data_IF_692483769205
#
_entry.id   IF_692483769205
#
_cell.length_a   1.000
_cell.length_b   1.000
_cell.length_c   1.000
_cell.angle_alpha   90.00
_cell.angle_beta   90.00
_cell.angle_gamma   90.00
#
_symmetry.space_group_name_H-M   'P 1'
#
loop_
_entity.id
_entity.type
_entity.pdbx_description
1 polymer ?
#
# COMPACT_ATOMS: atom_id res chain seq x y z
N UNK A 1 -20.48 -11.77 21.54
CA UNK A 1 -20.72 -10.55 20.02
C UNK A 1 -19.15 -10.27 19.92
N UNK A 2 -18.36 -9.84 21.01
CA UNK A 2 -17.09 -8.96 20.60
C UNK A 2 -16.29 -10.32 20.04
N UNK A 3 -15.63 -10.96 20.84
CA UNK A 3 -15.91 -12.48 20.23
C UNK A 3 -15.33 -12.52 18.75
N UNK A 4 -16.75 -13.16 18.48
CA UNK A 4 -17.29 -13.50 16.98
C UNK A 4 -16.81 -12.46 15.91
N UNK A 5 -17.06 -11.11 16.43
CA UNK A 5 -16.55 -10.27 15.30
C UNK A 5 -14.87 -9.90 15.08
N UNK A 6 -14.18 -10.41 16.05
CA UNK A 6 -12.43 -10.21 15.97
C UNK A 6 -12.73 -11.40 15.37
N UNK A 7 -12.92 -12.37 15.44
CA UNK A 7 -12.64 -13.77 14.70
C UNK A 7 -12.82 -13.64 12.94
N UNK A 8 -14.56 -13.44 12.36
CA UNK A 8 -14.35 -12.27 11.66
C UNK A 8 -13.74 -11.23 10.79
N UNK A 9 -13.45 -10.21 11.44
CA UNK A 9 -12.51 -9.13 10.75
C UNK A 9 -10.97 -10.04 10.26
N UNK A 10 -10.51 -10.73 11.40
CA UNK A 10 -9.07 -11.22 11.61
C UNK A 10 -9.25 -12.51 9.87
N UNK A 11 -10.37 -12.76 10.16
CA UNK A 11 -10.64 -14.20 8.61
C UNK A 11 -10.66 -13.12 7.78
N UNK A 12 -11.28 -12.18 7.46
CA UNK A 12 -11.59 -11.07 6.69
C UNK A 12 -10.26 -10.64 5.64
N UNK A 13 -9.27 -10.37 6.91
CA UNK A 13 -7.52 -9.74 6.76
C UNK A 13 -6.68 -10.61 6.19
N UNK A 14 -6.98 -11.91 6.45
CA UNK A 14 -5.68 -13.39 5.94
C UNK A 14 -6.71 -13.52 4.96
N UNK A 15 -7.87 -13.74 4.45
CA UNK A 15 -8.44 -13.96 3.38
C UNK A 15 -8.19 -13.14 2.34
N UNK A 16 -8.22 -11.82 2.35
CA UNK A 16 -8.15 -10.53 1.45
C UNK A 16 -6.81 -10.95 1.02
N UNK A 17 -5.77 -11.10 1.96
CA UNK A 17 -4.51 -10.84 2.31
C UNK A 17 -4.05 -12.55 0.91
N UNK A 18 -4.60 -13.47 1.69
CA UNK A 18 -4.28 -14.83 0.95
C UNK A 18 -4.65 -14.36 -0.83
N UNK A 19 -5.54 -13.83 -0.67
CA UNK A 19 -6.53 -13.43 -2.10
C UNK A 19 -5.31 -12.68 -2.97
N UNK A 20 -4.87 -11.76 -2.59
CA UNK A 20 -3.70 -10.98 -3.01
C UNK A 20 -2.51 -11.16 -3.58
N UNK A 21 -2.06 -12.30 -2.64
CA UNK A 21 -1.35 -13.74 -2.99
C UNK A 21 -1.34 -14.29 -4.04
N UNK A 22 -2.26 -14.68 -4.02
CA UNK A 22 -2.83 -15.93 -5.18
C UNK A 22 -3.31 -15.06 -6.28
N UNK A 23 -3.00 -13.82 -6.72
CA UNK A 23 -3.35 -12.69 -7.67
C UNK A 23 -2.09 -12.42 -8.34
N UNK A 24 -1.26 -12.92 -7.34
CA UNK A 24 0.03 -12.45 -7.40
C UNK A 24 0.67 -13.74 -8.02
N UNK A 25 0.50 -15.18 -7.70
CA UNK A 25 1.30 -16.71 -8.01
C UNK A 25 0.21 -16.67 -9.27
N UNK A 26 -1.00 -16.22 -9.90
CA UNK A 26 -1.48 -16.34 -11.14
C UNK A 26 -0.69 -15.39 -12.22
N UNK A 27 -0.51 -14.39 -11.76
CA UNK A 27 -0.14 -13.08 -12.61
C UNK A 27 1.61 -13.83 -12.53
N UNK A 28 2.21 -15.23 -12.32
CA UNK A 28 3.63 -15.58 -12.80
C UNK A 28 4.61 -15.18 -11.73
N UNK A 29 4.59 -14.64 -10.68
CA UNK A 29 4.84 -14.36 -9.92
C UNK A 29 6.12 -15.09 -9.35
N UNK A 30 5.74 -16.84 -9.28
CA UNK A 30 6.68 -17.86 -8.36
C UNK A 30 7.68 -17.89 -9.74
N UNK A 31 7.21 -18.22 -10.80
CA UNK A 31 7.62 -18.31 -12.34
C UNK A 31 9.30 -17.22 -11.89
N UNK A 32 9.28 -16.23 -12.10
CA UNK A 32 10.12 -14.82 -12.22
C UNK A 32 10.81 -15.32 -10.99
N UNK A 33 10.56 -15.56 -10.25
CA UNK A 33 11.77 -15.66 -9.07
C UNK A 33 13.02 -16.91 -9.07
N UNK A 34 12.41 -17.96 -10.07
CA UNK A 34 13.61 -19.08 -10.18
C UNK A 34 14.78 -18.69 -11.23
N UNK A 35 14.90 -17.45 -11.63
CA UNK A 35 16.27 -16.83 -12.65
C UNK A 35 16.99 -16.07 -11.58
N UNK A 36 16.78 -15.70 -10.72
CA UNK A 36 17.41 -15.30 -9.28
C UNK A 36 18.36 -13.64 -9.75
N UNK A 37 17.33 -13.25 -10.92
CA UNK A 37 18.17 -12.00 -11.81
C UNK A 37 16.90 -10.74 -11.82
N UNK A 38 17.52 -9.79 -12.92
CA UNK A 38 16.00 -9.02 -12.87
C UNK A 38 14.64 -8.97 -12.87
N UNK A 39 14.24 -10.37 -13.57
CA UNK A 39 12.76 -10.58 -13.42
C UNK A 39 12.34 -10.90 -11.80
N UNK A 40 13.64 -11.61 -10.96
CA UNK A 40 13.15 -12.05 -9.78
C UNK A 40 12.97 -10.49 -8.63
N UNK A 41 13.66 -9.61 -9.10
CA UNK A 41 13.42 -8.43 -8.19
C UNK A 41 11.78 -7.97 -8.75
N UNK A 42 11.94 -7.91 -9.70
CA UNK A 42 11.03 -7.32 -10.30
C UNK A 42 9.36 -7.55 -9.65
N UNK A 43 9.92 -9.55 -9.41
CA UNK A 43 8.55 -9.95 -9.51
C UNK A 43 8.05 -9.84 -7.63
N UNK A 44 9.15 -9.38 -6.67
CA UNK A 44 9.14 -9.35 -4.93
C UNK A 44 8.64 -8.11 -5.30
N UNK A 45 8.98 -7.11 -5.93
CA UNK A 45 8.50 -5.32 -6.00
C UNK A 45 7.45 -5.50 -6.74
N UNK A 46 6.51 -6.32 -7.46
CA UNK A 46 5.15 -6.18 -7.69
C UNK A 46 4.27 -7.12 -6.24
N UNK A 47 4.89 -7.80 -5.67
CA UNK A 47 4.21 -8.79 -4.46
C UNK A 47 4.55 -7.67 -3.92
N UNK A 48 5.18 -6.40 -2.94
CA UNK A 48 5.82 -5.90 -1.88
C UNK A 48 4.84 -4.60 -2.53
N UNK A 49 4.58 -4.27 -3.74
CA UNK A 49 3.40 -3.18 -4.05
C UNK A 49 1.95 -3.76 -3.98
N UNK A 50 1.68 -4.88 -4.29
CA UNK A 50 0.23 -5.43 -3.96
C UNK A 50 -0.31 -5.16 -2.43
N UNK A 51 0.85 -5.66 -1.71
CA UNK A 51 0.73 -6.07 -0.63
C UNK A 51 0.39 -4.81 0.46
N UNK A 52 1.73 -4.15 -0.35
CA UNK A 52 1.54 -2.34 0.56
C UNK A 52 0.02 -1.74 0.13
N UNK A 53 -0.39 -1.96 -1.06
CA UNK A 53 -1.79 -1.77 -1.80
C UNK A 53 -3.00 -1.78 -0.67
N UNK A 54 -2.97 -2.95 -0.58
CA UNK A 54 -3.91 -3.76 0.15
C UNK A 54 -4.03 -3.44 1.85
N UNK A 55 -3.08 -3.17 2.34
CA UNK A 55 -2.40 -2.64 3.74
C UNK A 55 -2.91 -1.00 4.10
N UNK A 56 -2.39 0.17 3.07
CA UNK A 56 -2.78 1.13 2.84
C UNK A 56 -4.05 1.16 2.88
N UNK A 57 -4.77 0.66 2.11
CA UNK A 57 -6.53 0.79 1.84
C UNK A 57 -7.12 0.11 3.30
N UNK A 58 -6.55 -0.54 3.74
CA UNK A 58 -6.99 -1.03 5.49
C UNK A 58 -7.20 0.00 6.45
N UNK A 59 -5.66 0.61 5.97
CA UNK A 59 -5.70 1.77 7.45
C UNK A 59 -6.59 2.87 7.07
N UNK A 60 -7.04 3.10 5.55
CA UNK A 60 -8.03 4.10 5.96
C UNK A 60 -9.55 3.67 6.74
N UNK A 61 -10.25 2.17 6.67
CA UNK A 61 -11.13 1.54 6.85
C UNK A 61 -10.81 1.46 8.40
N UNK A 62 -10.09 0.93 9.02
CA UNK A 62 -9.57 0.92 10.66
C UNK A 62 -10.04 2.22 11.08
N UNK A 63 -9.50 3.40 10.83
CA UNK A 63 -9.94 4.51 11.31
C UNK A 63 -10.89 5.35 10.94
N UNK A 64 -11.84 4.71 10.00
CA UNK A 64 -13.07 5.66 9.45
C UNK A 64 -14.19 5.56 10.48
N UNK A 65 -13.82 5.69 11.61
CA UNK A 65 -15.09 5.49 12.57
C UNK A 65 -16.49 4.62 12.66
N UNK A 66 -16.57 3.14 11.91
CA UNK A 66 -17.19 2.59 11.41
C UNK A 66 -17.77 1.75 12.75
N UNK A 67 -19.16 2.19 13.21
CA UNK A 67 -19.32 1.61 14.59
C UNK A 67 -19.59 0.23 14.94
N UNK A 68 -19.53 -0.55 14.00
CA UNK A 68 -18.98 -2.07 13.71
C UNK A 68 -17.79 -1.97 14.12
N UNK A 69 -16.82 -1.68 13.95
CA UNK A 69 -15.75 -1.82 13.85
C UNK A 69 -14.82 -1.66 15.38
N UNK A 70 -15.39 -0.17 15.85
CA UNK A 70 -15.35 -0.11 17.41
C UNK A 70 -15.98 -0.65 18.56
N UNK A 71 -17.33 -1.26 17.93
CA UNK A 71 -18.10 -2.15 18.94
C UNK A 71 -17.54 -3.46 19.37
N UNK A 72 -16.76 -3.75 17.98
CA UNK A 72 -15.83 -5.17 17.67
C UNK A 72 -14.38 -5.06 18.63
N UNK A 73 -14.05 -4.19 18.05
CA UNK A 73 -12.44 -4.11 18.62
C UNK A 73 -12.15 -3.06 19.74
N UNK A 74 -12.82 -1.94 19.89
CA UNK A 74 -12.37 -0.73 20.72
C UNK A 74 -11.62 0.03 19.82
N UNK A 75 -12.00 1.51 20.29
CA UNK A 75 -10.64 2.68 20.07
C UNK A 75 -9.01 2.59 20.03
N UNK A 76 -8.89 1.57 21.36
CA UNK A 76 -7.20 1.42 21.41
C UNK A 76 -7.12 0.45 20.90
N UNK A 77 -7.84 -1.04 20.20
CA UNK A 77 -7.36 -1.96 19.40
C UNK A 77 -7.41 -1.56 18.50
N UNK A 78 -8.48 -0.50 17.22
CA UNK A 78 -7.76 -0.25 15.87
C UNK A 78 -6.92 0.69 15.98
N UNK A 79 -6.62 1.51 16.81
CA UNK A 79 -5.27 2.48 17.01
C UNK A 79 -3.96 1.58 17.28
N UNK A 80 -4.22 0.31 17.50
CA UNK A 80 -2.99 -0.31 18.13
C UNK A 80 -2.61 -0.99 16.79
N UNK A 81 -3.16 -1.92 16.05
CA UNK A 81 -3.70 -2.34 14.50
C UNK A 81 -3.43 -1.58 13.58
N UNK A 82 -4.25 -0.14 13.21
CA UNK A 82 -3.58 0.84 12.20
C UNK A 82 -1.90 1.25 12.52
N UNK A 83 -0.79 1.25 13.89
CA UNK A 83 0.21 1.34 13.53
C UNK A 83 0.92 0.51 13.38
N UNK A 84 0.51 -0.87 13.43
CA UNK A 84 1.32 -2.24 12.93
C UNK A 84 0.73 -2.25 11.80
N UNK A 85 -0.55 -1.90 10.74
CA UNK A 85 -0.37 -1.99 9.55
C UNK A 85 0.40 -0.75 9.11
N UNK A 86 0.24 0.19 9.35
CA UNK A 86 1.09 1.53 8.94
C UNK A 86 2.62 1.19 9.00
N UNK A 87 3.17 0.43 9.90
CA UNK A 87 4.28 0.21 9.80
C UNK A 87 5.03 -1.09 8.92
N UNK A 88 4.18 -1.73 8.39
CA UNK A 88 4.12 -2.67 7.55
C UNK A 88 3.77 -2.23 6.00
N UNK A 89 2.99 -1.54 5.58
CA UNK A 89 2.30 -1.17 4.78
C UNK A 89 3.54 -0.34 4.07
N UNK A 90 4.28 0.62 4.65
CA UNK A 90 5.00 1.45 4.44
C UNK A 90 6.40 1.45 4.42
N UNK A 91 6.81 0.15 5.16
CA UNK A 91 8.05 -0.66 4.69
C UNK A 91 7.82 -1.37 3.36
N UNK A 92 6.90 -1.96 3.49
CA UNK A 92 6.62 -2.76 1.92
C UNK A 92 6.72 -1.75 0.89
N UNK A 93 5.93 -0.41 0.94
CA UNK A 93 5.98 0.17 0.04
C UNK A 93 7.55 1.12 -0.59
N UNK A 94 8.18 0.77 0.85
CA UNK A 94 9.38 1.51 0.09
C UNK A 94 10.02 0.33 -0.38
N UNK A 95 10.11 -0.92 0.12
CA UNK A 95 10.95 -2.28 -0.28
C UNK A 95 10.08 -2.07 -2.02
N UNK A 96 8.92 -2.18 -2.32
CA UNK A 96 8.58 -1.73 -3.45
C UNK A 96 9.37 -0.91 -4.28
N UNK A 97 9.27 0.54 -3.91
CA UNK A 97 10.03 1.36 -4.99
C UNK A 97 11.72 0.76 -5.18
N UNK A 98 11.84 0.66 -4.33
CA UNK A 98 13.63 -0.48 -4.34
C UNK A 98 13.70 -1.59 -5.22
N UNK A 99 12.62 -2.56 -4.87
CA UNK A 99 12.76 -3.31 -5.87
C UNK A 99 12.73 -3.34 -7.61
N UNK A 100 11.39 -2.87 -7.47
CA UNK A 100 11.39 -2.34 -9.19
C UNK A 100 12.39 -1.27 -9.88
N UNK A 101 12.80 -0.40 -8.85
CA UNK A 101 13.90 0.24 -9.62
C UNK A 101 15.09 -0.50 -10.49
N UNK A 102 15.92 -1.39 -8.60
CA UNK A 102 16.68 -2.15 -8.88
C UNK A 102 16.44 -3.07 -9.91
N UNK A 103 15.28 -3.59 -10.31
CA UNK A 103 14.87 -4.78 -11.13
C UNK A 103 14.99 -4.00 -12.49
N UNK A 104 14.22 -2.80 -12.88
CA UNK A 104 14.31 -2.61 -14.29
C UNK A 104 15.50 -1.78 -14.19
N UNK A 105 16.66 -1.21 -13.85
CA UNK A 105 17.68 -0.47 -13.68
C UNK A 105 19.19 -2.06 -14.20
N UNK A 106 18.53 -2.95 -13.51
CA UNK A 106 19.33 -4.26 -13.79
C UNK A 106 19.25 -4.78 -15.21
N UNK A 107 17.36 -5.10 -15.73
CA UNK A 107 16.55 -5.63 -16.75
C UNK A 107 17.35 -4.49 -17.93
N UNK A 108 17.42 -3.09 -17.97
CA UNK A 108 17.98 -2.59 -18.93
C UNK A 108 19.45 -1.86 -19.14
N UNK A 109 20.24 -2.32 -17.97
CA UNK A 109 21.47 -2.26 -17.77
C UNK A 109 22.36 -0.68 -17.71
N UNK A 110 20.84 0.05 -17.10
CA UNK A 110 21.00 1.45 -16.77
C UNK A 110 21.62 2.08 -14.72
N UNK A 111 22.16 3.18 -15.00
CA UNK A 111 22.02 3.21 -13.79
C UNK A 111 20.70 3.49 -12.94
N UNK A 112 20.77 2.94 -11.33
CA UNK A 112 20.04 3.82 -10.77
C UNK A 112 19.00 4.72 -11.16
N UNK A 113 19.94 5.85 -10.82
CA UNK A 113 19.36 7.36 -10.79
C UNK A 113 18.62 7.32 -12.25
N UNK A 114 19.53 7.11 -13.46
CA UNK A 114 18.22 7.05 -14.60
C UNK A 114 17.02 6.54 -14.55
N UNK A 115 17.24 5.27 -13.72
CA UNK A 115 15.76 4.78 -13.85
C UNK A 115 15.27 4.95 -13.01
N UNK A 116 15.58 5.89 -11.50
CA UNK A 116 14.30 6.76 -10.89
C UNK A 116 13.91 7.27 -11.90
N UNK A 117 14.60 8.57 -12.33
CA UNK A 117 14.26 9.48 -13.34
C UNK A 117 14.00 9.22 -14.26
N UNK A 118 13.60 8.32 -15.08
CA UNK A 118 12.52 8.13 -16.31
C UNK A 118 11.29 7.04 -15.80
N UNK A 119 10.98 6.51 -14.43
CA UNK A 119 10.04 6.57 -13.59
C UNK A 119 8.97 7.57 -13.38
N UNK A 120 10.02 8.66 -12.92
CA UNK A 120 9.40 9.47 -12.69
C UNK A 120 8.40 10.22 -13.28
N UNK A 121 9.37 10.34 -14.91
CA UNK A 121 8.59 11.10 -15.63
C UNK A 121 8.32 10.57 -17.04
N UNK A 122 8.67 9.42 -17.33
CA UNK A 122 8.13 8.54 -19.01
C UNK A 122 6.94 7.55 -17.94
N UNK A 123 6.66 7.70 -17.23
CA UNK A 123 5.97 6.40 -17.05
C UNK A 123 4.37 7.15 -16.70
N UNK A 124 3.35 6.26 -17.12
CA UNK A 124 2.07 7.12 -17.23
C UNK A 124 1.61 7.12 -15.05
N UNK A 125 1.19 8.08 -14.60
CA UNK A 125 1.18 7.61 -12.90
C UNK A 125 2.02 8.46 -12.17
N UNK A 126 3.24 8.29 -12.50
CA UNK A 126 4.82 7.99 -11.32
C UNK A 126 4.38 9.67 -10.76
N UNK A 127 4.32 10.31 -11.95
CA UNK A 127 4.16 11.87 -11.15
C UNK A 127 3.72 11.72 -10.09
N UNK A 128 2.10 11.44 -10.24
CA UNK A 128 1.34 11.69 -8.96
C UNK A 128 1.68 10.58 -8.08
N UNK A 129 1.85 9.37 -8.51
CA UNK A 129 2.85 8.55 -7.74
C UNK A 129 4.08 8.86 -6.31
N UNK A 130 5.05 9.22 -7.26
CA UNK A 130 5.68 9.96 -6.42
C UNK A 130 5.63 11.12 -5.60
N UNK A 131 4.70 12.07 -5.96
CA UNK A 131 4.33 13.18 -5.30
C UNK A 131 3.14 12.40 -3.65
N UNK A 132 2.76 11.48 -4.51
CA UNK A 132 1.82 10.79 -2.98
C UNK A 132 3.19 9.86 -1.77
N UNK A 133 3.68 9.14 -2.55
CA UNK A 133 4.76 8.67 -1.68
C UNK A 133 5.21 9.77 -1.16
N UNK A 134 5.72 11.24 -1.56
CA UNK A 134 6.14 11.97 -0.69
C UNK A 134 5.66 12.44 0.56
N UNK A 135 4.09 12.32 0.22
CA UNK A 135 2.97 13.09 1.34
C UNK A 135 3.49 11.56 2.45
N UNK A 136 2.93 10.46 1.93
CA UNK A 136 3.26 9.50 3.10
C UNK A 136 4.31 9.46 3.70
N UNK A 137 5.75 9.92 3.46
CA UNK A 137 7.25 9.58 3.79
C UNK A 137 6.72 10.42 5.21
N UNK A 138 6.01 11.90 4.74
CA UNK A 138 5.96 13.10 5.45
C UNK A 138 4.83 13.11 6.51
N UNK A 139 3.69 12.16 6.25
CA UNK A 139 3.23 11.21 7.40
C UNK A 139 3.81 10.47 8.37
N UNK A 140 4.55 9.67 7.63
CA UNK A 140 5.06 8.61 8.50
C UNK A 140 6.33 9.33 9.49
N UNK A 141 7.36 10.70 8.94
CA UNK A 141 8.03 10.73 9.67
C UNK A 141 7.65 11.73 11.04
N UNK A 142 6.54 12.52 10.63
CA UNK A 142 5.62 13.21 11.67
C UNK A 142 4.86 12.61 12.40
N UNK A 143 4.61 11.57 12.53
CA UNK A 143 3.69 10.23 13.49
C UNK A 143 4.76 9.56 13.74
N UNK A 144 6.24 9.80 13.84
CA UNK A 144 7.18 8.94 14.49
C UNK A 144 7.45 9.79 16.10
N UNK A 145 7.06 9.07 16.90
CA UNK A 145 6.92 9.84 18.39
C UNK A 145 8.11 10.27 18.89
N UNK A 146 9.42 10.99 18.38
CA UNK A 146 10.42 12.10 18.63
C UNK A 146 9.50 13.26 17.81
N UNK A 147 9.45 13.12 16.51
CA UNK A 147 8.88 14.27 15.66
C UNK A 147 7.05 14.82 16.50
N UNK A 148 6.73 13.83 16.81
CA UNK A 148 4.85 13.39 17.09
C UNK A 148 5.46 14.13 18.53
N UNK A 149 6.29 14.12 19.39
CA UNK A 149 6.11 15.12 20.51
C UNK A 149 6.72 16.48 20.51
N UNK A 150 7.47 16.91 19.37
CA UNK A 150 7.29 18.31 18.81
C UNK A 150 6.19 19.32 18.25
N UNK A 151 5.27 18.29 17.67
CA UNK A 151 4.25 18.78 17.25
C UNK A 151 2.63 19.10 18.05
N UNK A 152 2.33 20.43 17.79
CA UNK A 152 0.91 20.26 18.97
C UNK A 152 -0.43 19.01 17.84
N UNK A 153 -0.67 18.87 18.59
CA UNK A 153 -2.44 17.85 18.03
C UNK A 153 -2.51 18.53 16.86
N UNK A 154 -3.42 19.71 16.58
CA UNK A 154 -3.65 19.96 15.91
C UNK A 154 -2.74 19.98 14.60
N UNK A 155 -1.67 20.83 14.53
CA UNK A 155 -0.66 20.19 13.22
C UNK A 155 -0.59 19.15 13.28
N UNK A 156 -0.19 18.16 13.72
CA UNK A 156 -0.21 17.00 13.77
C UNK A 156 -0.95 16.18 12.83
N UNK A 157 -2.65 16.58 13.66
CA UNK A 157 -3.69 15.84 12.71
C UNK A 157 -3.80 16.42 11.26
N UNK A 158 -3.43 17.49 11.21
CA UNK A 158 -3.97 18.26 10.11
C UNK A 158 -2.80 17.37 8.95
N UNK A 159 -1.13 17.26 9.03
CA UNK A 159 -0.46 16.82 8.71
C UNK A 159 -0.87 15.22 8.28
N UNK A 160 -1.69 14.63 9.11
CA UNK A 160 -1.61 13.16 9.17
C UNK A 160 -2.89 13.04 8.10
N UNK A 161 -3.89 13.82 8.06
CA UNK A 161 -4.99 14.08 6.94
C UNK A 161 -4.46 13.95 5.25
N UNK A 162 -3.21 14.38 5.06
CA UNK A 162 -2.24 14.45 4.26
C UNK A 162 -2.22 12.86 3.87
N UNK A 163 -2.27 12.28 4.63
CA UNK A 163 -2.26 10.54 4.21
C UNK A 163 -3.27 10.48 3.32
N UNK A 164 -4.31 10.70 2.70
CA UNK A 164 -5.68 10.14 2.24
C UNK A 164 -5.35 10.70 0.92
N UNK A 165 -4.67 12.12 1.06
CA UNK A 165 -4.08 12.18 -0.81
C UNK A 165 -2.95 11.67 -1.09
N UNK A 166 -1.92 11.20 -0.25
CA UNK A 166 -0.93 10.46 -0.64
C UNK A 166 -1.31 9.34 -1.25
N UNK A 167 -2.39 8.47 -0.44
CA UNK A 167 -2.98 7.27 -1.10
C UNK A 167 -4.20 7.19 -2.30
N UNK A 168 -4.80 8.36 -2.50
CA UNK A 168 -5.30 8.63 -3.45
C UNK A 168 -4.26 9.17 -4.67
N UNK A 169 -3.20 9.59 -4.48
CA UNK A 169 -2.36 9.90 -5.33
C UNK A 169 -1.42 8.63 -6.11
N UNK A 170 -1.23 8.02 -5.20
CA UNK A 170 -1.25 6.34 -5.74
C UNK A 170 -2.14 5.87 -7.02
N UNK A 171 -2.83 5.95 -6.71
CA UNK A 171 -4.07 5.10 -7.74
C UNK A 171 -3.88 5.31 -9.14
N UNK A 172 -3.89 6.83 -9.55
CA UNK A 172 -3.38 6.66 -11.37
C UNK A 172 -1.69 5.91 -11.57
N UNK A 173 -0.65 5.75 -11.10
CA UNK A 173 -0.05 4.34 -11.63
C UNK A 173 -0.61 3.02 -11.22
N UNK A 174 -1.16 3.01 -10.67
CA UNK A 174 -1.92 1.66 -10.26
C UNK A 174 -2.91 1.09 -11.38
N UNK A 175 -3.44 1.59 -12.39
CA UNK A 175 -4.52 1.95 -13.12
C UNK A 175 -3.55 1.93 -14.52
N UNK A 176 -2.17 2.71 -14.69
CA UNK A 176 -1.73 2.86 -16.09
C UNK A 176 -0.49 1.86 -16.04
N UNK A 177 -0.46 1.53 -14.73
CA UNK A 177 1.28 0.75 -15.08
C UNK A 177 1.48 -0.41 -14.04
N UNK A 178 0.17 -0.54 -12.97
CA UNK A 178 -0.18 -1.73 -12.53
C UNK A 178 -0.81 -2.93 -13.19
N UNK A 179 0.12 -3.47 -13.51
CA UNK A 179 -0.54 -4.87 -14.64
C UNK A 179 -1.18 -5.94 -13.64
N UNK A 180 -0.80 -5.99 -12.52
CA UNK A 180 -1.52 -6.78 -11.55
C UNK A 180 -2.86 -6.32 -10.72
N UNK A 181 -3.24 -5.29 -10.82
CA UNK A 181 -4.74 -4.68 -10.89
C UNK A 181 -5.45 -5.16 -11.65
N UNK A 182 -4.98 -5.50 -13.20
CA UNK A 182 -6.16 -5.24 -14.08
C UNK A 182 -5.91 -6.99 -14.84
N UNK A 183 -5.03 -7.37 -14.79
CA UNK A 183 -4.97 -8.73 -15.32
C UNK A 183 -6.16 -9.49 -15.83
N UNK A 184 -7.08 -9.62 -15.13
CA UNK A 184 -8.52 -10.20 -15.18
C UNK A 184 -9.44 -9.37 -14.34
N UNK A 185 -10.70 -9.97 -14.85
CA UNK A 185 -11.71 -9.79 -13.92
C UNK A 185 -11.94 -9.60 -12.52
N UNK A 186 -11.41 -10.64 -12.15
CA UNK A 186 -11.67 -11.11 -10.52
C UNK A 186 -10.98 -9.78 -9.93
N UNK A 187 -9.39 -9.36 -10.26
CA UNK A 187 -8.70 -8.72 -9.86
C UNK A 187 -9.14 -7.43 -10.09
N UNK A 188 -9.32 -7.08 -11.25
CA UNK A 188 -10.15 -5.76 -10.95
C UNK A 188 -11.53 -5.43 -9.97
N UNK A 189 -12.13 -6.30 -10.33
CA UNK A 189 -13.47 -5.79 -9.01
C UNK A 189 -12.96 -5.95 -7.52
N UNK A 190 -12.10 -6.72 -7.47
CA UNK A 190 -11.12 -6.85 -5.90
C UNK A 190 -10.79 -5.60 -5.94
N UNK A 191 -9.67 -4.82 -6.63
CA UNK A 191 -9.14 -3.07 -6.19
C UNK A 191 -10.39 -2.43 -6.37
N UNK A 192 -10.82 -2.30 -7.50
CA UNK A 192 -11.93 -1.08 -7.12
C UNK A 192 -13.08 -1.34 -6.37
N UNK A 193 -13.52 -2.45 -5.82
CA UNK A 193 -14.19 -3.03 -4.14
C UNK A 193 -13.87 -2.39 -3.36
N UNK A 194 -12.08 -2.80 -3.12
CA UNK A 194 -11.23 -2.18 -1.97
C UNK A 194 -11.25 -0.56 -2.05
N UNK A 195 -11.18 -0.38 -3.64
CA UNK A 195 -10.71 1.34 -3.10
C UNK A 195 -12.18 2.33 -3.13
N UNK A 196 -13.36 1.16 -3.57
CA UNK A 196 -14.71 2.15 -3.17
C UNK A 196 -15.36 2.01 -1.88
N UNK A 197 -14.98 1.08 -1.63
CA UNK A 197 -15.08 0.67 0.51
C UNK A 197 -13.79 1.80 1.35
N UNK A 198 -12.89 1.54 0.76
CA UNK A 198 -12.30 3.28 1.42
C UNK A 198 -12.71 4.39 0.85
N UNK A 199 -12.59 4.55 -0.19
CA UNK A 199 -13.31 6.06 -0.25
C UNK A 199 -14.84 6.68 0.43
N UNK A 200 -15.59 5.66 0.44
CA UNK A 200 -16.93 5.44 1.12
C UNK A 200 -16.77 5.43 2.77
N UNK A 201 -15.74 5.33 3.70
CA UNK A 201 -15.30 5.51 4.48
C UNK A 201 -14.63 6.93 5.16
N UNK A 202 -14.31 7.40 4.27
CA UNK A 202 -13.80 8.83 4.15
C UNK A 202 -14.87 9.86 4.51
#
# INVERSE_FOLDING_TARGET
ARRAWNVAATAVTWLTSLFVLALWVAGGGIQDLWGFDAAALNSLGRLTGLVASNLLLYQVILLARIPLFERGFGRDGLTRMHRLVGFWSFSLMLAHIALLVLGYAAAADVNIVVQLWEFVWDYPGMLLATAGTILIILVAITSMRRARAKLRYESWHLLHLYAYLGVGLALPHQLWTGADFLFSPVATAYWWGLWAISAAAI
#
